data_IF_716626604588
#
_entry.id   IF_716626604588
#
_cell.length_a   1.000
_cell.length_b   1.000
_cell.length_c   1.000
_cell.angle_alpha   90.00
_cell.angle_beta   90.00
_cell.angle_gamma   90.00
#
_symmetry.space_group_name_H-M   'P 1'
#
loop_
_entity.id
_entity.type
_entity.pdbx_description
1 polymer ?
#
# COMPACT_ATOMS: atom_id res chain seq x y z
N UNK A 1 -37.53 -5.54 25.63
CA UNK A 1 -36.60 -6.37 24.57
C UNK A 1 -36.94 -5.45 23.48
N UNK A 2 -35.78 -4.95 22.81
CA UNK A 2 -35.87 -4.19 22.00
C UNK A 2 -34.44 -4.10 21.70
N UNK A 3 -33.46 -4.60 21.59
CA UNK A 3 -32.44 -3.46 21.16
C UNK A 3 -31.98 -2.36 20.25
N UNK A 4 -31.07 -1.94 20.49
CA UNK A 4 -30.54 -0.65 19.65
C UNK A 4 -29.70 -0.94 18.95
N UNK A 5 -29.96 -1.01 17.50
CA UNK A 5 -28.84 -0.81 16.68
C UNK A 5 -27.97 0.63 16.60
N UNK A 6 -26.83 -0.15 17.06
CA UNK A 6 -25.74 1.04 17.08
C UNK A 6 -25.11 0.32 15.50
N UNK A 7 -25.48 1.76 14.78
CA UNK A 7 -24.63 1.44 13.36
C UNK A 7 -23.50 1.73 13.85
N UNK A 8 -22.75 1.03 13.66
CA UNK A 8 -21.14 1.16 13.75
C UNK A 8 -20.77 2.39 13.02
N UNK A 9 -20.44 3.70 14.11
CA UNK A 9 -19.54 4.73 13.48
C UNK A 9 -18.17 4.20 13.02
N UNK A 10 -17.29 3.97 12.16
CA UNK A 10 -16.11 4.03 11.87
C UNK A 10 -14.95 4.69 12.73
N UNK A 11 -14.68 4.57 14.02
CA UNK A 11 -13.86 4.38 14.29
C UNK A 11 -12.36 4.46 13.73
N UNK A 12 -12.12 5.34 12.98
CA UNK A 12 -10.62 5.42 11.75
C UNK A 12 -10.08 4.87 13.20
N UNK A 13 -9.17 4.70 13.67
CA UNK A 13 -7.82 4.37 14.54
C UNK A 13 -7.03 5.52 15.14
N UNK A 14 -7.35 6.50 15.94
CA UNK A 14 -7.02 7.38 16.28
C UNK A 14 -5.73 7.18 16.75
N UNK A 15 -4.42 7.48 16.18
CA UNK A 15 -3.02 8.38 15.86
C UNK A 15 -2.13 7.19 17.49
N UNK A 16 -1.38 7.23 17.19
CA UNK A 16 -0.34 6.37 17.52
C UNK A 16 0.00 4.70 17.23
N UNK A 17 -0.71 3.99 16.43
CA UNK A 17 -0.05 2.70 16.15
C UNK A 17 1.06 2.84 15.71
N UNK A 18 2.07 1.73 15.97
CA UNK A 18 3.45 1.60 15.58
C UNK A 18 3.11 1.05 14.10
N UNK A 19 2.58 1.12 12.55
CA UNK A 19 2.87 0.84 11.85
C UNK A 19 3.87 0.85 11.52
N UNK A 20 4.85 -0.60 11.26
CA UNK A 20 5.98 -0.99 10.67
C UNK A 20 6.40 -0.56 9.55
N UNK A 21 5.64 -0.63 8.44
CA UNK A 21 5.76 -0.18 6.99
C UNK A 21 5.19 0.83 6.84
N UNK A 22 5.59 2.08 5.69
CA UNK A 22 5.30 2.72 4.88
C UNK A 22 5.40 2.32 3.63
N UNK A 23 4.06 2.94 2.90
CA UNK A 23 3.50 3.27 1.67
C UNK A 23 4.58 3.32 0.61
N UNK A 24 5.45 3.57 1.21
CA UNK A 24 7.13 3.88 0.01
C UNK A 24 7.76 2.29 0.18
N UNK A 25 7.49 1.19 1.29
CA UNK A 25 8.52 0.42 1.21
C UNK A 25 7.56 -0.77 0.75
N UNK A 26 6.14 -0.70 1.01
CA UNK A 26 5.54 -1.52 -0.19
C UNK A 26 5.76 -1.88 -1.65
N UNK A 27 6.15 0.13 -1.93
CA UNK A 27 6.62 0.62 -3.17
C UNK A 27 8.05 -0.10 -3.52
N UNK A 28 8.90 -0.26 -2.67
CA UNK A 28 10.25 -0.89 -2.68
C UNK A 28 10.19 -2.57 -2.53
N UNK A 29 9.28 -3.05 -1.91
CA UNK A 29 9.33 -4.45 -1.82
C UNK A 29 9.01 -4.72 -3.38
N UNK A 30 8.33 -4.19 -4.27
CA UNK A 30 7.58 -4.33 -6.22
C UNK A 30 8.85 -4.18 -6.86
N UNK A 31 9.41 -2.82 -6.36
CA UNK A 31 10.74 -2.23 -7.11
C UNK A 31 11.86 -3.07 -7.41
N UNK A 32 11.90 -4.03 -5.69
CA UNK A 32 13.32 -4.65 -5.46
C UNK A 32 12.86 -6.50 -6.64
N UNK A 33 11.99 -7.05 -7.24
CA UNK A 33 11.99 -7.72 -7.98
C UNK A 33 11.85 -7.82 -9.33
N UNK A 34 11.48 -6.57 -9.90
CA UNK A 34 11.61 -6.12 -11.12
C UNK A 34 11.47 -4.91 -11.42
N UNK A 35 12.11 -4.30 -12.69
CA UNK A 35 11.62 -2.67 -13.51
C UNK A 35 10.51 -2.61 -13.47
N UNK A 36 9.90 -1.48 -12.95
CA UNK A 36 8.22 -1.42 -13.10
C UNK A 36 7.50 -0.08 -13.69
N UNK A 37 6.82 -0.11 -14.70
CA UNK A 37 6.44 1.45 -14.65
C UNK A 37 5.67 2.05 -13.46
N UNK A 38 5.16 3.22 -13.72
CA UNK A 38 5.02 3.77 -12.99
C UNK A 38 3.66 3.89 -12.16
N UNK A 39 2.54 3.42 -13.21
CA UNK A 39 1.34 2.86 -13.62
C UNK A 39 1.12 2.09 -12.52
N UNK A 40 2.02 1.14 -13.54
CA UNK A 40 1.60 -0.27 -12.70
C UNK A 40 2.16 -0.42 -11.30
N UNK A 41 3.02 0.35 -10.66
CA UNK A 41 3.29 0.44 -9.81
C UNK A 41 1.99 0.93 -8.53
N UNK A 42 1.95 2.10 -8.94
CA UNK A 42 0.26 1.80 -8.07
C UNK A 42 -0.59 0.92 -8.24
N UNK A 43 -1.14 0.41 -8.87
CA UNK A 43 -1.94 -0.96 -9.01
C UNK A 43 -1.43 -1.86 -8.42
N UNK A 44 -0.15 -2.29 -8.16
CA UNK A 44 0.40 -3.38 -7.15
C UNK A 44 0.28 -2.91 -5.91
N UNK A 45 1.08 -1.67 -5.81
CA UNK A 45 0.17 -1.53 -4.21
C UNK A 45 -1.15 -1.26 -3.57
N UNK A 46 -1.89 -0.63 -4.44
CA UNK A 46 -3.12 -0.65 -4.22
C UNK A 46 -4.19 -1.95 -4.13
N UNK A 47 -3.34 -2.93 -5.09
CA UNK A 47 -4.06 -4.37 -4.64
C UNK A 47 -3.97 -4.73 -3.34
N UNK A 48 -2.00 -4.65 -2.87
CA UNK A 48 -1.66 -4.98 -1.75
C UNK A 48 -2.33 -4.83 -0.75
N UNK A 49 -2.54 -3.48 -0.21
CA UNK A 49 -3.17 -2.63 0.15
C UNK A 49 -4.42 -3.02 0.44
N UNK A 50 -5.38 -3.06 -0.81
CA UNK A 50 -6.85 -3.62 -0.53
C UNK A 50 -7.01 -4.82 -0.18
N UNK A 51 -6.08 -6.15 -0.41
CA UNK A 51 -6.07 -7.60 -0.47
C UNK A 51 -5.93 -8.05 1.20
N UNK A 52 -4.88 -7.31 1.93
CA UNK A 52 -4.33 -6.88 3.38
C UNK A 52 -5.95 -6.67 4.02
N UNK A 53 -6.68 -5.46 3.38
CA UNK A 53 -7.62 -5.16 4.12
C UNK A 53 -8.98 -6.21 4.03
N UNK A 54 -9.19 -6.93 2.74
CA UNK A 54 -10.05 -7.72 2.36
C UNK A 54 -10.08 -9.06 3.30
N UNK A 55 -8.31 -9.61 4.06
CA UNK A 55 -8.14 -10.78 4.51
C UNK A 55 -8.28 -10.76 6.10
N UNK A 56 -7.64 -9.75 6.33
CA UNK A 56 -6.85 -9.64 7.83
C UNK A 56 -7.77 -7.97 8.36
N UNK A 57 -8.35 -7.43 7.45
CA UNK A 57 -9.14 -6.28 8.56
C UNK A 57 -8.30 -4.88 8.82
N UNK A 58 -7.59 -4.85 8.57
CA UNK A 58 -6.03 -4.14 9.37
C UNK A 58 -5.19 -3.50 8.14
N UNK A 59 -5.14 -2.30 7.88
CA UNK A 59 -3.82 -1.43 7.28
C UNK A 59 -2.98 -2.31 6.97
N UNK A 60 -1.95 -2.56 5.99
CA UNK A 60 -0.62 -2.89 5.72
C UNK A 60 0.42 -2.25 6.01
N UNK A 61 -0.17 -1.03 5.98
CA UNK A 61 1.17 0.03 5.73
C UNK A 61 1.04 1.54 6.05
N UNK A 62 1.58 2.51 6.72
CA UNK A 62 0.69 3.85 6.76
C UNK A 62 0.63 4.49 5.47
N UNK A 63 -0.05 5.55 5.51
CA UNK A 63 -0.10 6.57 4.12
C UNK A 63 -0.92 5.83 3.20
N UNK A 64 -1.66 5.11 3.64
CA UNK A 64 -2.14 3.73 2.51
C UNK A 64 -3.11 4.34 2.12
N UNK A 65 -3.59 5.75 1.84
CA UNK A 65 -4.89 6.41 1.15
C UNK A 65 -4.45 6.33 -0.43
N UNK A 66 -5.46 5.77 -1.08
CA UNK A 66 -5.26 5.93 -2.41
C UNK A 66 -6.53 6.80 -2.95
N UNK A 67 -6.48 7.23 -3.80
CA UNK A 67 -7.57 8.63 -4.50
C UNK A 67 -7.27 7.72 -6.22
N UNK A 68 -9.35 8.00 -6.37
CA UNK A 68 -9.98 7.41 -7.53
C UNK A 68 -9.54 9.03 -8.78
N UNK A 69 -8.50 8.27 -9.53
CA UNK A 69 -8.38 8.84 -10.46
C UNK A 69 -9.11 8.48 -11.92
N UNK A 70 -8.76 9.70 -12.70
CA UNK A 70 -9.40 9.16 -14.23
C UNK A 70 -8.87 7.62 -14.91
N UNK A 71 -7.58 7.44 -14.61
CA UNK A 71 -6.29 6.04 -14.89
C UNK A 71 -6.72 5.02 -13.87
N UNK A 72 -7.77 5.25 -12.69
CA UNK A 72 -7.36 4.17 -11.30
C UNK A 72 -6.95 4.49 -10.14
N UNK A 73 -6.74 3.57 -9.30
CA UNK A 73 -6.33 4.63 -7.72
C UNK A 73 -4.85 4.74 -7.84
N UNK A 74 -4.78 5.80 -7.45
CA UNK A 74 -3.58 6.25 -7.56
C UNK A 74 -3.27 6.78 -6.20
N UNK A 75 -1.84 6.36 -5.17
CA UNK A 75 -1.56 6.89 -4.21
C UNK A 75 -0.70 8.22 -4.34
N UNK A 76 -0.95 9.47 -3.83
CA UNK A 76 -0.40 10.63 -3.76
C UNK A 76 1.51 10.82 -3.50
N UNK A 77 1.29 9.95 -2.65
CA UNK A 77 3.25 10.06 -2.52
C UNK A 77 4.11 9.17 -3.42
N UNK A 78 3.53 7.75 -3.77
CA UNK A 78 4.22 7.29 -5.24
C UNK A 78 4.09 8.38 -6.02
N UNK A 79 3.27 8.73 -6.73
CA UNK A 79 2.69 9.15 -7.91
C UNK A 79 3.86 10.38 -7.69
N UNK A 80 3.99 11.03 -6.44
CA UNK A 80 5.07 12.97 -6.50
C UNK A 80 6.35 11.74 -6.64
N UNK A 81 6.85 10.82 -6.48
CA UNK A 81 8.11 10.13 -6.44
C UNK A 81 8.19 9.98 -7.16
N UNK A 82 7.50 9.15 -8.20
CA UNK A 82 7.47 8.22 -9.30
C UNK A 82 6.93 8.70 -10.86
N UNK A 83 6.06 10.25 -10.77
CA UNK A 83 5.86 10.50 -11.73
C UNK A 83 6.63 10.79 -13.35
N UNK A 84 8.14 11.13 -13.16
CA UNK A 84 8.82 11.26 -13.64
C UNK A 84 9.00 10.27 -14.91
N UNK A 85 8.80 9.38 -14.16
CA UNK A 85 9.06 7.97 -15.17
C UNK A 85 7.92 7.42 -15.82
N UNK A 86 7.63 8.76 -16.88
CA UNK A 86 6.71 9.17 -17.57
C UNK A 86 6.42 7.41 -18.94
N UNK A 87 8.00 7.04 -19.78
CA UNK A 87 7.52 5.93 -20.50
C UNK A 87 8.80 5.10 -19.81
N UNK A 88 9.70 5.15 -19.08
CA UNK A 88 11.03 4.12 -18.46
C UNK A 88 10.34 3.52 -17.12
N UNK A 89 10.55 2.51 -17.28
CA UNK A 89 10.61 1.47 -15.93
C UNK A 89 11.25 2.40 -15.05
N UNK A 90 11.07 2.43 -13.79
CA UNK A 90 11.71 2.71 -12.74
C UNK A 90 12.78 1.48 -12.60
N UNK A 91 13.88 1.79 -12.16
CA UNK A 91 15.06 0.98 -12.17
C UNK A 91 14.38 0.06 -11.07
N UNK A 92 15.05 -1.22 -10.85
CA UNK A 92 15.34 -2.29 -9.97
C UNK A 92 15.78 -2.02 -9.02
N UNK A 93 15.08 -2.17 -7.62
CA UNK A 93 15.97 -1.73 -6.74
C UNK A 93 17.18 -2.67 -6.15
N UNK A 94 18.21 -2.18 -5.84
CA UNK A 94 19.14 -3.71 -5.33
C UNK A 94 19.33 -3.54 -3.74
N UNK A 95 18.92 -2.16 -3.36
CA UNK A 95 19.03 -2.63 -1.85
C UNK A 95 18.05 -3.44 -0.89
N UNK A 96 18.70 -4.62 -0.56
CA UNK A 96 17.67 -5.56 0.07
C UNK A 96 17.83 -4.55 1.42
N UNK A 97 16.43 -3.88 2.01
CA UNK A 97 15.90 -3.88 3.02
C UNK A 97 15.64 -5.24 3.29
N UNK A 98 16.13 -5.23 4.71
CA UNK A 98 16.16 -6.74 5.40
C UNK A 98 14.70 -6.45 6.02
N UNK A 99 13.48 -7.27 4.78
CA UNK A 99 11.85 -7.66 5.18
C UNK A 99 12.12 -9.30 5.97
N UNK A 100 13.09 -9.72 6.25
CA UNK A 100 12.95 -10.65 7.33
C UNK A 100 11.99 -11.30 8.23
N UNK A 101 11.65 -10.42 8.63
CA UNK A 101 10.68 -10.40 9.46
C UNK A 101 8.79 -10.05 9.10
N UNK A 102 8.55 -9.50 7.74
CA UNK A 102 7.58 -8.97 7.11
C UNK A 102 7.76 -9.51 5.42
N UNK A 103 8.51 -10.81 5.34
CA UNK A 103 8.03 -11.21 3.76
C UNK A 103 7.00 -11.98 3.66
N UNK A 104 6.86 -13.20 5.03
CA UNK A 104 5.30 -13.59 5.23
C UNK A 104 4.42 -12.80 4.78
N UNK A 105 3.92 -11.36 5.35
CA UNK A 105 2.74 -10.44 5.00
C UNK A 105 2.84 -10.02 3.89
N UNK A 106 3.81 -9.68 2.87
CA UNK A 106 3.78 -9.44 2.04
C UNK A 106 3.77 -10.57 0.95
N UNK A 107 4.50 -12.04 1.17
CA UNK A 107 3.78 -13.25 0.43
C UNK A 107 2.30 -13.88 0.76
N UNK A 108 2.04 -13.62 1.92
CA UNK A 108 0.44 -13.61 2.17
C UNK A 108 -0.01 -12.80 1.04
N UNK A 109 0.29 -12.15 0.04
CA UNK A 109 -0.63 -11.01 -0.46
C UNK A 109 -0.82 -11.15 -1.99
#
# INVERSE_FOLDING_TARGET
MSENIQLASGKMPSESGNFQFDILDVADWFLNKCPIQHKRLQKLCYYAVAWHYALLDTPLCKRDEFQAWVHGPVNPIIYAKYKNYVWTPIPQLFEKKNFQESEEVFERV
#
